data_IF_128105993759
#
_entry.id   IF_128105993759
#
_cell.length_a   1.000
_cell.length_b   1.000
_cell.length_c   1.000
_cell.angle_alpha   90.00
_cell.angle_beta   90.00
_cell.angle_gamma   90.00
#
_symmetry.space_group_name_H-M   'P 1'
#
loop_
_entity.id
_entity.type
_entity.pdbx_description
1 polymer ?
#
# COMPACT_ATOMS: atom_id res chain seq x y z
N UNK A 1 -3.66 1.81 19.33
CA UNK A 1 -4.43 2.05 17.93
C UNK A 1 -5.75 2.60 18.22
N UNK A 2 -6.28 3.18 17.37
CA UNK A 2 -7.87 3.56 17.54
C UNK A 2 -8.71 2.62 16.90
N UNK A 3 -9.78 3.31 17.18
CA UNK A 3 -11.15 2.75 16.40
C UNK A 3 -11.18 3.33 14.35
N UNK A 4 -10.38 4.45 14.24
CA UNK A 4 -10.15 4.51 12.74
C UNK A 4 -9.23 3.66 12.25
N UNK A 5 -7.99 3.66 12.95
CA UNK A 5 -6.73 2.54 12.58
C UNK A 5 -7.41 1.58 12.07
N UNK A 6 -8.30 0.65 13.23
CA UNK A 6 -8.87 -0.91 12.95
C UNK A 6 -10.12 -0.29 12.13
N UNK A 7 -10.51 0.05 11.79
CA UNK A 7 -11.38 0.34 10.26
C UNK A 7 -10.99 0.63 9.34
N UNK A 8 -9.37 0.81 9.23
CA UNK A 8 -8.96 0.92 7.90
C UNK A 8 -7.87 -0.01 7.72
N UNK A 9 -7.29 -1.09 8.48
CA UNK A 9 -7.19 -2.34 8.34
C UNK A 9 -8.01 -3.43 8.51
N UNK A 10 -9.20 -3.17 8.36
CA UNK A 10 -10.30 -3.99 8.24
C UNK A 10 -10.87 -3.91 6.57
N UNK A 11 -10.99 -2.54 6.09
CA UNK A 11 -11.27 -2.42 5.20
C UNK A 11 -9.86 -2.78 3.93
N UNK A 12 -8.26 -2.54 3.96
CA UNK A 12 -7.44 -2.92 3.30
C UNK A 12 -6.82 -4.39 4.30
N UNK A 13 -7.25 -5.40 4.54
CA UNK A 13 -6.50 -6.44 5.19
C UNK A 13 -5.32 -7.39 4.48
N UNK A 14 -5.06 -6.72 3.35
CA UNK A 14 -4.04 -7.55 2.77
C UNK A 14 -2.89 -6.40 2.64
N UNK A 15 -3.24 -5.02 2.37
CA UNK A 15 -2.14 -4.10 2.63
C UNK A 15 -1.98 -3.62 4.18
N UNK A 16 -2.55 -3.71 4.99
CA UNK A 16 -2.13 -3.08 6.28
C UNK A 16 -2.72 -3.78 7.51
N UNK A 17 -1.24 -3.64 8.27
CA UNK A 17 -1.37 -4.43 9.81
C UNK A 17 -0.64 -3.83 10.70
N UNK A 18 -1.66 -3.88 11.54
CA UNK A 18 -1.83 -2.77 12.79
C UNK A 18 -0.52 -2.83 13.49
N UNK A 19 -0.08 -4.46 13.57
CA UNK A 19 0.81 -4.33 14.97
C UNK A 19 2.02 -4.33 13.79
N UNK A 20 2.55 -4.51 12.51
CA UNK A 20 3.54 -4.48 11.52
C UNK A 20 3.77 -2.70 11.73
N UNK A 21 2.28 -1.86 11.71
CA UNK A 21 2.60 -0.21 11.46
C UNK A 21 3.09 -0.04 12.97
N UNK A 22 2.37 -0.89 14.27
CA UNK A 22 3.14 -0.29 15.46
C UNK A 22 4.46 -0.35 15.69
N UNK A 23 4.85 -1.48 15.36
CA UNK A 23 6.61 -1.63 15.52
C UNK A 23 7.23 -0.89 14.65
N UNK A 24 6.91 -0.80 13.55
CA UNK A 24 7.66 0.76 12.64
C UNK A 24 7.59 1.86 13.28
N UNK A 25 6.21 2.61 14.24
CA UNK A 25 6.22 4.04 14.55
C UNK A 25 7.13 3.59 15.58
N UNK A 26 7.37 2.44 16.68
CA UNK A 26 8.32 2.44 18.16
C UNK A 26 9.36 2.38 17.83
N UNK A 27 10.22 1.48 16.65
CA UNK A 27 11.63 1.56 16.13
C UNK A 27 12.06 2.62 15.47
N UNK A 28 10.85 3.74 15.25
CA UNK A 28 11.19 5.00 14.23
C UNK A 28 11.54 4.80 13.06
N UNK A 29 11.16 3.67 12.78
CA UNK A 29 11.29 3.55 10.98
C UNK A 29 10.15 4.40 10.48
N UNK A 30 8.69 4.71 11.60
CA UNK A 30 7.78 5.06 10.80
C UNK A 30 7.50 6.43 11.47
N UNK A 31 6.45 7.07 11.23
CA UNK A 31 6.41 8.59 12.11
C UNK A 31 4.77 8.78 12.20
N UNK A 32 3.61 9.30 13.15
CA UNK A 32 2.27 8.69 13.27
C UNK A 32 2.09 10.58 13.65
N UNK A 33 1.31 10.97 12.66
CA UNK A 33 0.96 11.89 12.87
C UNK A 33 -0.64 12.11 13.22
N UNK A 34 -1.34 12.48 13.79
CA UNK A 34 -2.40 12.30 14.55
C UNK A 34 -3.20 14.08 14.32
N UNK A 35 -4.33 14.19 13.49
CA UNK A 35 -5.35 15.25 12.82
C UNK A 35 -6.24 15.50 14.10
N UNK A 36 -6.04 16.34 14.58
CA UNK A 36 -7.39 16.72 15.63
C UNK A 36 -8.12 17.93 15.35
N UNK A 37 -9.54 17.49 15.63
CA UNK A 37 -10.61 19.04 15.16
C UNK A 37 -10.86 19.12 16.69
N UNK A 38 -10.74 20.63 16.95
CA UNK A 38 -10.40 21.65 17.89
C UNK A 38 -9.51 21.43 18.87
N UNK A 39 -8.36 20.96 18.44
CA UNK A 39 -7.60 20.38 19.30
C UNK A 39 -7.32 19.33 20.19
N UNK A 40 -8.55 18.68 20.52
CA UNK A 40 -8.70 17.73 21.62
C UNK A 40 -9.11 16.46 20.70
N UNK A 41 -9.90 16.56 19.58
CA UNK A 41 -10.98 15.30 19.03
C UNK A 41 -9.91 14.76 17.72
N UNK A 42 -9.89 13.40 17.93
CA UNK A 42 -9.22 12.61 16.72
C UNK A 42 -9.61 12.65 15.51
N UNK A 43 -9.51 13.71 14.94
CA UNK A 43 -10.32 12.99 13.37
C UNK A 43 -9.63 12.31 12.16
N UNK A 44 -8.57 12.03 12.21
CA UNK A 44 -7.27 11.62 11.23
C UNK A 44 -6.35 11.24 11.67
N UNK A 45 -5.46 10.23 10.65
CA UNK A 45 -3.71 10.31 10.87
C UNK A 45 -3.34 9.96 9.70
N UNK A 46 -2.12 10.64 9.47
CA UNK A 46 -0.56 10.19 8.39
C UNK A 46 -0.08 9.73 9.20
N UNK A 47 0.71 8.52 8.76
CA UNK A 47 1.67 7.79 8.44
C UNK A 47 2.87 7.74 7.66
N UNK A 48 3.89 8.91 7.73
CA UNK A 48 4.97 8.73 7.02
C UNK A 48 6.51 7.81 7.29
N UNK A 49 7.46 7.97 6.47
CA UNK A 49 8.52 7.65 6.29
C UNK A 49 9.81 8.72 5.77
N UNK A 50 10.67 8.39 6.48
CA UNK A 50 11.79 9.69 5.80
C UNK A 50 12.70 8.16 4.62
N UNK A 51 12.81 8.70 3.93
CA UNK A 51 13.76 7.73 2.90
C UNK A 51 14.67 8.28 2.27
N UNK A 52 15.95 7.45 1.80
CA UNK A 52 16.79 8.39 0.78
C UNK A 52 16.35 7.31 -0.41
N UNK A 53 16.43 8.25 -1.20
CA UNK A 53 16.71 7.35 -3.01
C UNK A 53 18.52 7.21 -3.04
N UNK A 54 18.00 6.20 -4.08
CA UNK A 54 19.60 6.11 -4.43
C UNK A 54 20.84 6.95 -4.63
N UNK A 55 20.47 7.78 -5.17
CA UNK A 55 21.39 9.28 -5.81
C UNK A 55 21.21 9.92 -4.43
N UNK A 56 20.58 9.33 -3.16
CA UNK A 56 20.83 10.45 -1.68
C UNK A 56 19.81 11.55 -1.72
N UNK A 57 18.83 11.37 -2.36
CA UNK A 57 17.85 12.85 -2.40
C UNK A 57 17.02 12.24 -1.14
N UNK A 58 17.07 12.85 0.01
CA UNK A 58 16.19 12.66 0.99
C UNK A 58 14.36 13.18 0.80
N UNK A 59 13.69 12.01 0.98
CA UNK A 59 12.19 12.19 0.71
C UNK A 59 11.49 11.90 2.16
N UNK A 60 10.21 12.60 1.99
CA UNK A 60 9.20 12.07 2.92
C UNK A 60 8.04 11.28 2.27
N UNK A 61 8.04 10.06 2.48
CA UNK A 61 6.91 9.29 1.75
C UNK A 61 5.50 9.30 2.86
N UNK A 62 4.67 9.65 2.65
CA UNK A 62 3.58 9.26 3.28
C UNK A 62 2.64 8.20 2.58
N UNK A 63 2.99 7.04 3.44
CA UNK A 63 2.16 5.83 3.37
C UNK A 63 0.98 5.83 3.23
N UNK A 64 0.28 6.69 4.08
CA UNK A 64 -0.93 6.36 4.56
C UNK A 64 -1.76 7.71 5.41
N UNK A 65 -3.01 8.39 4.78
CA UNK A 65 -3.60 9.15 5.21
C UNK A 65 -4.97 8.70 5.25
N UNK A 66 -5.93 8.57 6.82
CA UNK A 66 -6.63 8.07 6.55
C UNK A 66 -7.54 9.11 7.87
N UNK A 67 -9.20 8.51 8.17
CA UNK A 67 -9.80 9.26 9.05
C UNK A 67 -11.42 9.87 8.55
N UNK A 68 -11.82 10.87 9.35
CA UNK A 68 -12.94 11.49 9.22
C UNK A 68 -12.70 12.88 7.80
N UNK A 69 -13.09 12.67 6.57
CA UNK A 69 -12.99 13.49 5.42
C UNK A 69 -12.78 13.15 4.33
N UNK A 70 -11.72 11.35 4.03
CA UNK A 70 -11.75 11.18 3.01
C UNK A 70 -11.05 11.87 2.22
N UNK A 71 -11.40 12.22 0.74
CA UNK A 71 -10.63 13.12 -0.17
C UNK A 71 -10.31 14.73 0.25
N UNK A 72 -11.17 14.66 1.05
CA UNK A 72 -10.72 16.39 1.63
C UNK A 72 -9.63 16.90 2.40
N UNK A 73 -9.36 15.42 2.95
CA UNK A 73 -8.00 15.25 3.90
C UNK A 73 -6.71 16.13 3.02
N UNK A 74 -6.96 15.76 1.48
CA UNK A 74 -5.28 15.98 1.12
C UNK A 74 -4.57 17.24 1.46
N UNK A 75 -5.45 18.51 1.46
CA UNK A 75 -5.08 20.04 1.80
C UNK A 75 -4.28 19.80 2.99
N UNK A 76 -4.60 18.56 4.20
CA UNK A 76 -3.52 18.80 5.06
C UNK A 76 -2.32 18.51 4.92
N UNK A 77 -2.14 17.82 3.79
CA UNK A 77 -0.31 17.74 2.81
C UNK A 77 -0.05 18.64 3.29
N UNK A 78 -0.29 19.71 2.63
CA UNK A 78 0.01 21.36 3.02
C UNK A 78 1.13 21.43 4.29
N UNK A 79 0.67 21.47 5.39
CA UNK A 79 1.47 21.26 6.98
C UNK A 79 2.78 19.78 6.59
N UNK A 80 2.14 18.72 6.40
CA UNK A 80 3.49 18.20 6.31
C UNK A 80 4.65 18.33 5.23
N UNK A 81 4.33 19.24 3.74
CA UNK A 81 5.42 19.60 2.63
C UNK A 81 6.01 20.34 3.40
N UNK A 82 5.54 21.55 4.63
CA UNK A 82 6.20 22.59 5.38
C UNK A 82 6.95 21.76 6.69
N UNK A 83 6.93 21.04 7.16
CA UNK A 83 7.31 19.90 7.98
C UNK A 83 8.51 19.59 6.96
N UNK A 84 8.45 18.37 5.83
CA UNK A 84 9.39 18.17 5.31
C UNK A 84 10.41 19.15 4.64
N UNK A 85 10.26 20.30 4.09
CA UNK A 85 10.93 21.53 4.06
C UNK A 85 11.75 21.92 5.41
N UNK A 86 11.13 21.72 6.70
CA UNK A 86 12.20 22.04 7.90
C UNK A 86 12.91 21.02 7.88
N UNK A 87 13.27 19.77 7.58
CA UNK A 87 13.80 18.91 7.85
C UNK A 87 14.78 18.60 6.12
N UNK A 88 15.06 19.28 5.70
CA UNK A 88 15.16 19.57 4.02
C UNK A 88 15.16 18.31 3.27
N UNK A 89 14.09 17.80 3.19
CA UNK A 89 13.81 16.91 2.45
C UNK A 89 13.50 17.80 1.17
N UNK A 90 14.13 16.89 -0.28
CA UNK A 90 14.21 17.69 -1.74
C UNK A 90 12.75 17.23 -1.89
N UNK A 91 11.84 16.31 -1.76
CA UNK A 91 10.35 15.95 -2.36
C UNK A 91 9.62 15.00 -0.99
N UNK A 92 8.37 15.01 -1.44
CA UNK A 92 7.26 14.58 -0.69
C UNK A 92 6.51 13.62 -1.78
N UNK A 93 6.61 11.97 -1.47
CA UNK A 93 6.02 11.10 -2.17
C UNK A 93 4.63 10.62 -1.34
N UNK A 94 3.71 10.59 -2.07
CA UNK A 94 2.46 10.01 -1.99
C UNK A 94 2.20 8.84 -1.79
N UNK A 95 2.55 7.21 -1.90
CA UNK A 95 1.72 6.01 -2.50
C UNK A 95 0.71 6.20 -2.01
N UNK A 96 -0.64 5.98 -3.00
CA UNK A 96 -2.21 6.18 -2.84
C UNK A 96 -2.99 5.39 -3.77
N UNK A 97 -3.82 4.92 -3.04
CA UNK A 97 -4.84 4.52 -4.11
C UNK A 97 -5.04 5.44 -4.95
N UNK A 98 -6.01 5.65 -6.70
CA UNK A 98 -5.89 6.27 -7.83
C UNK A 98 -7.37 7.30 -7.31
N UNK A 99 -7.69 7.20 -6.60
CA UNK A 99 -9.06 8.06 -6.23
C UNK A 99 -8.62 9.41 -5.60
N UNK A 100 -7.47 9.18 -4.64
CA UNK A 100 -6.51 10.64 -4.77
C UNK A 100 -5.82 11.57 -5.62
N UNK A 101 -5.65 11.21 -7.12
CA UNK A 101 -5.14 11.51 -7.71
C UNK A 101 -5.40 12.94 -8.49
N UNK A 102 -6.86 13.05 -8.57
CA UNK A 102 -7.90 14.04 -9.13
C UNK A 102 -7.21 15.47 -7.98
N UNK A 103 -7.13 15.06 -6.64
CA UNK A 103 -7.02 16.20 -5.42
C UNK A 103 -5.57 16.55 -5.12
N UNK A 104 -4.62 15.39 -5.68
CA UNK A 104 -3.40 15.69 -5.43
C UNK A 104 -3.00 16.09 -6.52
N UNK A 105 -3.30 16.51 -7.48
CA UNK A 105 -2.94 17.23 -8.72
C UNK A 105 -3.01 18.34 -8.88
N UNK A 106 -4.61 19.11 -7.49
CA UNK A 106 -4.92 20.21 -7.25
C UNK A 106 -3.42 21.17 -6.83
N UNK A 107 -3.08 20.44 -5.87
CA UNK A 107 -1.78 20.32 -4.70
C UNK A 107 -0.35 20.29 -5.68
N UNK A 108 -0.19 20.13 -6.71
CA UNK A 108 0.91 20.19 -7.46
C UNK A 108 1.56 18.85 -7.65
N UNK A 109 1.27 18.07 -7.16
CA UNK A 109 1.40 16.49 -7.27
C UNK A 109 1.18 16.00 -8.61
N UNK A 110 2.39 15.17 -9.06
CA UNK A 110 2.05 14.61 -10.44
C UNK A 110 2.40 12.61 -10.36
N UNK A 111 2.00 12.32 -11.19
CA UNK A 111 1.52 10.62 -11.29
C UNK A 111 3.23 10.36 -11.32
N UNK A 112 3.96 9.91 -10.19
CA UNK A 112 5.35 9.14 -10.34
C UNK A 112 5.31 7.48 -10.98
N UNK A 113 4.35 7.17 -10.23
CA UNK A 113 4.26 5.55 -10.73
C UNK A 113 2.74 4.65 -10.26
N UNK A 114 2.74 3.70 -11.69
CA UNK A 114 1.16 2.79 -11.68
C UNK A 114 1.97 1.34 -11.40
N UNK A 115 1.11 0.97 -10.46
CA UNK A 115 1.24 -0.33 -9.97
C UNK A 115 0.28 -1.05 -10.56
N UNK A 116 0.56 -1.76 -11.68
CA UNK A 116 -0.51 -2.83 -12.19
C UNK A 116 -0.45 -3.92 -11.65
N UNK A 117 -1.87 -4.82 -11.03
CA UNK A 117 -2.12 -5.82 -10.31
C UNK A 117 -2.88 -6.93 -11.32
N UNK A 118 -2.43 -8.03 -11.05
CA UNK A 118 -2.89 -9.53 -11.43
C UNK A 118 -3.45 -10.03 -10.60
N UNK A 119 -4.48 -10.71 -10.40
CA UNK A 119 -4.61 -11.43 -9.04
C UNK A 119 -4.59 -13.11 -10.18
N UNK A 120 -3.32 -13.50 -9.28
CA UNK A 120 -3.27 -15.48 -10.01
C UNK A 120 -4.30 -16.13 -8.79
N UNK A 121 -5.02 -16.93 -9.36
CA UNK A 121 -5.37 -18.30 -9.08
C UNK A 121 -4.68 -19.27 -9.31
N UNK A 122 -4.82 -20.33 -8.47
CA UNK A 122 -4.20 -21.39 -7.70
C UNK A 122 -5.02 -22.55 -7.84
N UNK A 123 -4.85 -23.58 -8.57
CA UNK A 123 -6.02 -24.64 -8.52
C UNK A 123 -5.45 -25.09 -7.41
N UNK A 124 -6.93 -25.65 -7.06
CA UNK A 124 -6.87 -26.37 -5.72
C UNK A 124 -6.81 -27.57 -6.12
N UNK A 125 -5.60 -28.12 -6.12
CA UNK A 125 -6.06 -29.48 -5.42
C UNK A 125 -6.82 -30.44 -4.36
N UNK A 126 -7.93 -30.15 -4.56
CA UNK A 126 -8.50 -31.29 -3.50
C UNK A 126 -7.98 -32.68 -4.48
N UNK A 127 -7.54 -33.38 -3.35
CA UNK A 127 -7.06 -35.02 -4.07
C UNK A 127 -8.04 -35.28 -3.48
N UNK A 128 -9.27 -35.94 -4.10
CA UNK A 128 -10.03 -37.23 -3.73
C UNK A 128 -9.07 -37.87 -2.95
N UNK A 129 -9.94 -38.19 -1.58
CA UNK A 129 -9.32 -39.38 -0.71
C UNK A 129 -9.91 -40.49 -1.51
N UNK A 130 -9.75 -41.16 -2.71
CA UNK A 130 -9.94 -42.17 -3.39
C UNK A 130 -9.23 -43.61 -2.75
N UNK A 131 -10.22 -44.54 -2.29
CA UNK A 131 -9.90 -45.54 -1.50
C UNK A 131 -9.54 -46.47 -2.88
N UNK A 132 -8.61 -47.48 -2.56
CA UNK A 132 -8.05 -48.28 -3.97
C UNK A 132 -9.21 -49.20 -4.92
N UNK A 133 -9.10 -48.99 -5.80
CA UNK A 133 -8.87 -50.69 -6.53
C UNK A 133 -9.06 -50.59 -8.31
N UNK A 134 -7.85 -51.29 -8.58
CA UNK A 134 -7.84 -51.73 -10.41
C UNK A 134 -7.70 -51.19 -11.30
N UNK A 135 -6.47 -51.60 -11.87
CA UNK A 135 -6.05 -51.94 -13.41
C UNK A 135 -7.33 -51.48 -14.69
N UNK A 136 -6.39 -50.61 -15.32
CA UNK A 136 -5.90 -50.82 -16.77
C UNK A 136 -5.13 -49.66 -17.41
N UNK A 137 -4.16 -50.44 -18.34
CA UNK A 137 -3.26 -49.95 -19.15
C UNK A 137 -3.50 -48.84 -19.98
N UNK A 138 -2.77 -48.06 -20.31
CA UNK A 138 -2.29 -47.30 -21.60
C UNK A 138 -2.01 -45.85 -22.06
N UNK A 139 -1.14 -45.38 -22.31
CA UNK A 139 0.00 -44.56 -22.82
C UNK A 139 -1.21 -43.39 -23.63
N UNK A 140 -0.08 -42.38 -22.97
CA UNK A 140 0.37 -41.17 -24.24
C UNK A 140 0.73 -39.71 -24.02
N UNK A 141 1.66 -39.38 -24.20
CA UNK A 141 2.22 -38.24 -24.54
C UNK A 141 2.34 -36.85 -23.45
N UNK A 142 3.46 -36.65 -22.80
CA UNK A 142 3.69 -35.22 -22.94
C UNK A 142 3.35 -34.37 -23.73
N UNK A 143 3.11 -33.49 -22.92
CA UNK A 143 2.61 -31.58 -23.26
C UNK A 143 3.37 -30.46 -22.26
N UNK A 144 4.81 -30.38 -22.10
CA UNK A 144 5.11 -29.60 -21.46
C UNK A 144 5.01 -27.83 -22.42
N UNK A 145 4.75 -27.23 -21.40
CA UNK A 145 4.89 -25.61 -21.99
C UNK A 145 5.79 -25.04 -22.78
N UNK A 146 5.02 -23.84 -23.88
CA UNK A 146 5.95 -22.70 -24.39
C UNK A 146 4.83 -21.63 -23.97
N UNK A 147 5.33 -20.40 -23.70
CA UNK A 147 5.29 -18.91 -24.02
C UNK A 147 5.97 -18.76 -25.34
N UNK A 148 4.99 -18.48 -26.61
CA UNK A 148 6.18 -17.92 -27.09
C UNK A 148 6.12 -16.44 -27.23
N UNK A 149 7.68 -16.16 -27.06
CA UNK A 149 8.25 -14.37 -26.98
C UNK A 149 8.07 -14.24 -28.39
N UNK A 150 6.72 -13.72 -28.71
CA UNK A 150 7.08 -13.23 -30.38
C UNK A 150 7.72 -11.83 -30.21
N UNK A 151 8.71 -11.96 -30.94
CA UNK A 151 9.91 -11.15 -31.53
C UNK A 151 9.33 -10.45 -32.82
N UNK A 152 8.92 -9.19 -33.28
CA UNK A 152 9.35 -8.15 -34.24
C UNK A 152 8.39 -6.92 -33.83
#
# INVERSE_FOLDING_TARGET
MNAAMRKYAQRFPHDVCLKHMAEEIIGGQAQLWLILKNRTEFSAFVITKIEKTHDGKKRVVILDLAGQGGIKLVSLIDQLEQWARTIKADEILTLGRSGWAKMLVHHGYAINFIHYRKVLKHEKTDKPSGSNNDTNERSTLVGGGYLKTGKR
#
